data_IF_476082801371
#
_entry.id   IF_476082801371
#
_cell.length_a   1.000
_cell.length_b   1.000
_cell.length_c   1.000
_cell.angle_alpha   90.00
_cell.angle_beta   90.00
_cell.angle_gamma   90.00
#
_symmetry.space_group_name_H-M   'P 1'
#
loop_
_entity.id
_entity.type
_entity.pdbx_description
1 polymer ?
#
# COMPACT_ATOMS: atom_id res chain seq x y z
N UNK A 1 -9.63 -0.09 -11.05
CA UNK A 1 -8.91 -0.48 -12.84
C UNK A 1 -7.75 0.29 -12.76
N UNK A 2 -6.72 -0.11 -13.55
CA UNK A 2 -5.73 1.27 -14.14
C UNK A 2 -5.74 2.39 -14.41
N UNK A 3 -5.86 3.11 -13.69
CA UNK A 3 -5.96 4.83 -13.85
C UNK A 3 -5.24 5.22 -15.18
N UNK A 4 -3.91 4.97 -15.54
CA UNK A 4 -3.41 5.10 -16.56
C UNK A 4 -3.70 4.17 -18.11
N UNK A 5 -4.53 3.37 -18.30
CA UNK A 5 -4.46 2.34 -19.61
C UNK A 5 -5.98 3.08 -19.62
N UNK A 6 -7.17 3.05 -19.11
CA UNK A 6 -8.51 3.94 -19.12
C UNK A 6 -8.09 5.39 -20.00
N UNK A 7 -7.42 5.88 -18.95
CA UNK A 7 -6.53 7.39 -19.54
C UNK A 7 -6.09 7.32 -21.00
N UNK A 8 -5.22 6.49 -21.62
CA UNK A 8 -5.00 6.30 -22.76
C UNK A 8 -5.91 6.01 -23.81
N UNK A 9 -6.60 4.79 -23.18
CA UNK A 9 -8.30 4.58 -24.51
C UNK A 9 -9.14 6.15 -24.24
N UNK A 10 -8.90 6.37 -23.19
CA UNK A 10 -9.94 7.78 -23.43
C UNK A 10 -9.23 8.78 -24.40
N UNK A 11 -8.00 9.37 -24.31
CA UNK A 11 -7.13 9.84 -24.85
C UNK A 11 -7.11 9.75 -26.60
N UNK A 12 -7.75 8.23 -26.81
CA UNK A 12 -7.89 7.95 -28.39
C UNK A 12 -8.79 8.58 -29.12
N UNK A 13 -9.68 9.08 -28.56
CA UNK A 13 -10.82 9.57 -28.98
C UNK A 13 -11.53 8.90 -30.53
N UNK A 14 -11.73 7.73 -30.28
CA UNK A 14 -12.60 6.79 -31.14
C UNK A 14 -11.29 6.37 -31.95
N UNK A 15 -9.82 7.04 -31.94
CA UNK A 15 -9.03 6.10 -33.37
C UNK A 15 -8.40 4.87 -32.52
N UNK A 16 -7.58 4.11 -32.95
CA UNK A 16 -6.87 3.19 -32.74
C UNK A 16 -5.68 3.73 -32.13
N UNK A 17 -4.95 2.96 -31.45
CA UNK A 17 -4.07 3.23 -30.50
C UNK A 17 -2.82 2.90 -31.39
N UNK A 18 -1.86 3.95 -31.17
CA UNK A 18 -0.55 3.67 -31.86
C UNK A 18 0.52 2.87 -31.67
N UNK A 19 1.77 2.10 -31.48
CA UNK A 19 2.41 1.99 -31.13
C UNK A 19 3.23 2.32 -30.03
N UNK A 20 3.19 3.60 -29.62
CA UNK A 20 3.36 4.27 -28.77
C UNK A 20 2.98 4.47 -27.93
N UNK A 21 1.42 4.53 -27.81
CA UNK A 21 0.31 4.01 -26.74
C UNK A 21 -0.28 3.17 -26.37
N UNK A 22 0.69 1.94 -27.20
CA UNK A 22 0.06 0.53 -26.43
C UNK A 22 1.13 0.10 -25.65
N UNK A 23 2.70 0.75 -25.67
CA UNK A 23 3.74 0.56 -24.30
C UNK A 23 3.28 0.66 -23.27
N UNK A 24 2.02 1.07 -22.66
CA UNK A 24 1.87 0.83 -21.44
C UNK A 24 0.84 -0.24 -21.05
N UNK A 25 0.24 -0.76 -22.29
CA UNK A 25 -0.34 -1.71 -22.62
C UNK A 25 0.56 -3.05 -21.93
N UNK A 26 1.48 -3.45 -22.80
CA UNK A 26 2.45 -4.26 -23.07
C UNK A 26 3.60 -4.10 -21.90
N UNK A 27 3.84 -3.13 -20.94
CA UNK A 27 4.55 -2.73 -19.50
C UNK A 27 3.33 -3.99 -18.71
N UNK A 28 2.07 -3.19 -18.56
CA UNK A 28 1.12 -3.83 -17.92
C UNK A 28 0.90 -5.16 -17.86
N UNK A 29 0.94 -5.75 -18.86
CA UNK A 29 0.71 -7.32 -19.30
C UNK A 29 2.59 -7.87 -18.73
N UNK A 30 3.76 -7.35 -19.06
CA UNK A 30 5.18 -7.63 -18.85
C UNK A 30 4.91 -7.80 -17.26
N UNK A 31 4.91 -7.13 -16.29
CA UNK A 31 4.81 -7.03 -14.77
C UNK A 31 3.85 -8.06 -14.37
N UNK A 32 3.12 -8.68 -14.96
CA UNK A 32 1.66 -9.07 -14.45
C UNK A 32 2.05 -10.20 -13.49
N UNK A 33 3.05 -10.91 -13.63
CA UNK A 33 3.48 -12.58 -12.72
C UNK A 33 4.33 -11.93 -11.55
N UNK A 34 5.09 -10.76 -11.35
CA UNK A 34 5.54 -10.46 -9.77
C UNK A 34 4.84 -9.70 -9.71
N UNK A 35 3.39 -8.83 -10.07
CA UNK A 35 2.50 -8.71 -9.53
C UNK A 35 1.46 -9.24 -8.74
N UNK A 36 1.24 -10.22 -9.13
CA UNK A 36 0.34 -11.45 -8.76
C UNK A 36 1.25 -12.59 -7.69
N UNK A 37 2.28 -12.51 -7.97
CA UNK A 37 2.78 -13.36 -6.75
C UNK A 37 3.16 -12.56 -5.99
N UNK A 38 3.32 -11.01 -5.84
CA UNK A 38 3.35 -10.32 -4.53
C UNK A 38 2.26 -10.17 -3.95
N UNK A 39 1.05 -9.80 -4.91
CA UNK A 39 -0.70 -10.21 -4.61
C UNK A 39 -0.51 -11.14 -4.08
N UNK A 40 -0.60 -12.64 -4.31
CA UNK A 40 -0.64 -13.76 -3.66
C UNK A 40 0.05 -14.12 -2.31
N UNK A 41 1.24 -13.95 -1.87
CA UNK A 41 1.81 -13.78 -0.91
C UNK A 41 1.36 -13.22 0.11
N UNK A 42 0.60 -11.63 -0.07
CA UNK A 42 0.38 -10.51 0.52
C UNK A 42 -1.30 -11.11 1.14
N UNK A 43 -1.72 -11.71 0.34
CA UNK A 43 -3.04 -12.17 0.60
C UNK A 43 -2.96 -13.43 1.79
N UNK A 44 -1.86 -14.04 1.18
CA UNK A 44 -1.57 -15.13 2.23
C UNK A 44 -1.36 -14.94 3.70
N UNK A 45 0.22 -13.86 3.58
CA UNK A 45 0.34 -13.45 4.83
C UNK A 45 0.08 -12.57 5.49
N UNK A 46 -0.18 -11.57 4.84
CA UNK A 46 -0.87 -10.09 5.37
C UNK A 46 -1.63 -10.02 7.11
N UNK A 47 -2.27 -11.04 7.25
CA UNK A 47 -2.61 -11.18 8.66
C UNK A 47 -1.29 -11.19 9.79
N UNK A 48 -0.75 -12.12 9.38
CA UNK A 48 0.68 -12.32 10.30
C UNK A 48 2.07 -11.28 10.14
N UNK A 49 1.70 -10.88 8.77
CA UNK A 49 2.88 -9.45 9.03
C UNK A 49 2.22 -7.99 9.76
N UNK A 50 0.94 -7.89 9.70
CA UNK A 50 0.35 -6.98 10.97
C UNK A 50 0.68 -7.29 12.60
N UNK A 51 0.07 -8.88 12.99
CA UNK A 51 -0.10 -9.47 14.07
C UNK A 51 1.85 -9.09 14.30
N UNK A 52 2.63 -9.35 13.59
CA UNK A 52 4.17 -9.69 14.15
C UNK A 52 4.64 -7.95 14.23
N UNK A 53 4.42 -7.19 13.46
CA UNK A 53 4.57 -5.25 13.28
C UNK A 53 4.01 -5.01 14.84
N UNK A 54 2.71 -5.52 15.19
CA UNK A 54 2.44 -4.85 16.06
C UNK A 54 2.79 -5.37 17.47
N UNK A 55 3.41 -6.60 17.69
CA UNK A 55 4.13 -7.47 18.65
C UNK A 55 5.41 -6.69 18.77
N UNK A 56 5.73 -6.34 17.63
CA UNK A 56 6.92 -5.22 17.67
C UNK A 56 7.03 -4.10 18.36
N UNK A 57 6.22 -3.41 18.21
CA UNK A 57 5.72 -2.15 17.81
C UNK A 57 5.41 -2.09 19.83
N UNK A 58 5.13 -3.33 20.64
CA UNK A 58 4.58 -3.17 21.59
C UNK A 58 5.84 -3.51 22.45
N UNK A 59 7.17 -3.45 21.74
CA UNK A 59 8.19 -3.64 22.57
C UNK A 59 9.11 -2.05 22.74
N UNK A 60 8.22 -1.06 21.77
CA UNK A 60 8.38 0.34 21.97
C UNK A 60 7.90 1.17 23.16
N UNK A 61 7.92 2.28 23.03
CA UNK A 61 7.31 3.21 23.89
C UNK A 61 5.58 3.34 23.52
N UNK A 62 5.37 3.04 22.43
CA UNK A 62 3.82 2.32 22.52
C UNK A 62 3.19 2.07 22.69
N UNK A 63 3.09 0.89 24.09
CA UNK A 63 3.18 -0.33 24.35
C UNK A 63 1.39 -0.47 25.24
N UNK A 64 1.53 1.10 25.60
CA UNK A 64 -0.04 1.08 26.16
C UNK A 64 -0.92 1.43 25.14
N UNK A 65 -0.76 2.02 24.04
CA UNK A 65 -1.62 2.32 23.06
C UNK A 65 -2.07 1.29 22.36
N UNK A 66 -1.20 0.51 21.79
CA UNK A 66 -1.38 -1.17 21.55
C UNK A 66 -2.13 -1.74 22.68
N UNK A 67 -1.53 -1.74 24.07
CA UNK A 67 -2.86 -2.35 25.05
C UNK A 67 -4.40 -2.28 24.39
N UNK A 68 -4.42 -0.62 24.63
CA UNK A 68 -5.85 -0.35 24.44
C UNK A 68 -6.41 -0.13 23.26
N UNK A 69 -5.58 -0.19 21.99
CA UNK A 69 -5.99 0.37 20.80
C UNK A 69 -5.65 -0.91 19.86
N UNK A 70 -5.18 -1.78 20.33
CA UNK A 70 -4.34 -2.99 19.10
C UNK A 70 -5.24 -3.45 18.07
N UNK A 71 -6.66 -3.80 18.78
CA UNK A 71 -7.52 -4.33 17.37
C UNK A 71 -7.76 -3.55 16.71
N UNK A 72 -8.00 -1.96 16.81
CA UNK A 72 -8.41 -1.26 15.77
C UNK A 72 -7.01 -1.08 14.85
N UNK A 73 -5.81 -1.07 15.34
CA UNK A 73 -4.60 -0.48 14.81
C UNK A 73 -4.19 -1.83 13.34
N UNK A 74 -4.91 -3.11 14.26
CA UNK A 74 -4.74 -4.70 13.32
C UNK A 74 -5.48 -4.09 12.43
N UNK A 75 -6.33 -3.75 12.71
CA UNK A 75 -7.67 -3.86 11.36
C UNK A 75 -7.50 -2.69 10.07
N UNK A 76 -6.63 -1.63 11.33
CA UNK A 76 -6.65 -0.38 10.00
C UNK A 76 -5.70 -0.92 9.21
N UNK A 77 -4.24 -1.28 9.64
CA UNK A 77 -2.80 -2.13 9.22
C UNK A 77 -3.37 -3.06 8.10
N UNK A 78 -4.38 -4.08 8.27
CA UNK A 78 -5.17 -4.99 7.66
C UNK A 78 -5.63 -4.83 6.77
N UNK A 79 -5.84 -3.92 6.59
CA UNK A 79 -7.13 -2.86 5.44
C UNK A 79 -6.31 -2.31 4.31
N UNK A 80 -5.22 -1.16 5.10
CA UNK A 80 -4.17 -0.87 4.39
C UNK A 80 -3.40 -1.92 3.02
N UNK A 81 -2.97 -3.02 4.14
CA UNK A 81 -2.35 -4.01 3.04
C UNK A 81 -2.91 -4.42 1.84
N UNK A 82 -4.59 -4.75 2.55
CA UNK A 82 -5.42 -5.14 0.86
C UNK A 82 -5.88 -4.21 -0.13
N UNK A 83 -5.59 -2.63 0.41
CA UNK A 83 -5.79 -1.72 -0.22
C UNK A 83 -4.19 -1.58 -1.30
N UNK A 84 -3.29 -2.23 -0.68
CA UNK A 84 -1.86 -2.25 -0.88
C UNK A 84 -1.82 -3.29 -2.23
N UNK A 85 -2.65 -4.40 -1.55
CA UNK A 85 -2.69 -5.99 -2.54
C UNK A 85 -3.25 -5.45 -3.98
N UNK A 86 -4.51 -4.82 -3.60
CA UNK A 86 -5.35 -4.29 -4.72
C UNK A 86 -4.82 -3.48 -6.00
N UNK A 87 -4.01 -2.38 -5.26
CA UNK A 87 -3.58 -1.75 -6.02
C UNK A 87 -2.16 -2.55 -6.81
N UNK A 88 -1.11 -2.94 -6.46
CA UNK A 88 -0.57 -3.67 -7.03
C UNK A 88 -0.75 -4.60 -7.90
N UNK A 89 -1.84 -5.32 -7.91
CA UNK A 89 -2.77 -6.60 -9.00
C UNK A 89 -3.41 -5.55 -9.95
N UNK A 90 -4.05 -4.26 -9.96
CA UNK A 90 -4.53 -3.50 -10.56
C UNK A 90 -3.29 -2.51 -11.29
N UNK A 91 -1.77 -2.48 -11.34
CA UNK A 91 -1.18 -1.87 -11.41
C UNK A 91 -1.73 -0.24 -11.12
N UNK A 92 -1.84 0.30 -10.12
CA UNK A 92 -2.78 1.76 -9.67
C UNK A 92 -2.56 2.17 -8.70
N UNK A 93 -1.18 2.66 -8.81
CA UNK A 93 -0.37 3.87 -8.01
C UNK A 93 -1.18 4.91 -7.80
N UNK A 94 -1.69 5.61 -8.76
CA UNK A 94 -2.93 6.95 -8.73
C UNK A 94 -3.96 6.69 -7.93
N UNK A 95 -4.89 5.57 -8.15
CA UNK A 95 -5.92 5.58 -7.50
C UNK A 95 -5.70 5.24 -5.91
N UNK A 96 -3.94 4.20 -5.63
CA UNK A 96 -4.54 4.17 -3.93
C UNK A 96 -4.27 5.30 -3.21
N UNK A 97 -3.22 6.87 -3.96
CA UNK A 97 -3.07 7.46 -2.96
C UNK A 97 -4.71 8.08 -3.24
N UNK A 98 -5.41 8.31 -4.51
CA UNK A 98 -5.99 9.48 -4.40
C UNK A 98 -7.58 9.14 -3.42
N UNK A 99 -7.98 7.46 -3.63
CA UNK A 99 -9.17 6.83 -2.98
C UNK A 99 -8.94 6.87 -1.72
N UNK A 100 -7.33 5.97 -1.36
CA UNK A 100 -7.22 5.41 0.22
C UNK A 100 -6.13 6.48 1.02
N UNK A 101 -4.95 6.87 0.37
CA UNK A 101 -4.21 7.69 1.10
C UNK A 101 -4.64 9.04 1.69
N UNK A 102 -5.25 9.43 1.30
CA UNK A 102 -5.98 10.90 1.16
C UNK A 102 -6.98 10.82 2.42
N UNK A 103 -7.70 9.57 2.18
CA UNK A 103 -8.59 9.36 3.56
C UNK A 103 -7.91 9.05 5.01
N UNK A 104 -6.79 8.33 4.70
CA UNK A 104 -6.43 7.88 5.79
C UNK A 104 -5.49 8.81 6.40
N UNK A 105 -4.79 9.93 5.56
CA UNK A 105 -4.41 11.02 6.18
C UNK A 105 -4.79 11.87 7.21
N UNK A 106 -6.21 12.32 5.96
CA UNK A 106 -7.14 12.95 7.31
C UNK A 106 -7.94 12.01 8.65
N UNK A 107 -8.21 11.12 8.58
CA UNK A 107 -8.44 10.35 9.58
C UNK A 107 -7.37 10.18 10.35
N UNK A 108 -6.31 10.55 10.44
CA UNK A 108 -4.82 10.03 11.29
C UNK A 108 -5.03 11.27 11.72
N UNK A 109 -5.24 12.36 11.48
CA UNK A 109 -4.82 13.76 11.50
C UNK A 109 -5.50 14.35 12.75
N UNK A 110 -6.74 14.15 11.86
CA UNK A 110 -8.26 14.38 13.03
C UNK A 110 -8.03 13.31 13.79
N UNK A 111 -7.49 12.25 14.23
CA UNK A 111 -7.47 11.39 15.84
C UNK A 111 -5.99 11.92 16.25
N UNK A 112 -5.21 12.87 15.93
CA UNK A 112 -3.82 13.54 16.58
C UNK A 112 -2.76 11.38 16.76
N UNK A 113 -2.89 11.03 15.25
CA UNK A 113 -2.17 9.64 15.47
C UNK A 113 -0.88 9.57 14.54
N UNK A 114 -0.58 10.67 14.04
CA UNK A 114 0.31 10.54 12.65
C UNK A 114 1.61 10.21 13.37
N UNK A 115 2.17 10.20 14.61
CA UNK A 115 3.25 9.47 14.93
C UNK A 115 3.31 8.02 14.99
N UNK A 116 2.30 7.50 15.95
CA UNK A 116 1.94 6.58 16.13
C UNK A 116 1.81 5.45 15.02
N UNK A 117 1.13 5.92 14.22
CA UNK A 117 0.78 5.53 12.58
C UNK A 117 1.71 5.18 11.67
N UNK A 118 2.99 6.06 12.30
CA UNK A 118 4.23 6.32 11.11
C UNK A 118 5.13 5.30 11.47
N UNK A 119 4.90 4.79 12.64
CA UNK A 119 5.75 4.28 13.72
C UNK A 119 5.56 2.47 13.64
N UNK A 120 4.11 2.45 13.28
CA UNK A 120 3.21 1.11 13.16
C UNK A 120 3.74 0.87 11.71
N UNK A 121 3.42 1.88 10.56
CA UNK A 121 3.86 0.88 9.29
C UNK A 121 5.51 1.07 8.80
N UNK A 122 6.35 1.57 9.41
CA UNK A 122 7.75 1.25 9.67
C UNK A 122 8.37 0.11 10.22
N UNK A 123 7.38 0.19 11.10
CA UNK A 123 7.54 -1.63 11.86
C UNK A 123 6.86 -2.83 11.05
N UNK A 124 5.95 -2.44 10.07
CA UNK A 124 5.62 -3.03 8.88
C UNK A 124 6.63 -3.03 7.84
N UNK A 125 7.15 -2.08 7.13
CA UNK A 125 8.05 -2.21 6.20
C UNK A 125 8.99 -3.11 6.03
N UNK A 126 9.53 -3.04 7.94
CA UNK A 126 10.38 -4.43 8.45
C UNK A 126 10.08 -5.67 8.38
N UNK A 127 9.20 -6.02 8.69
CA UNK A 127 8.71 -7.33 8.55
C UNK A 127 8.23 -7.78 6.84
N UNK A 128 7.75 -6.39 6.11
CA UNK A 128 7.81 -6.98 4.71
C UNK A 128 8.88 -7.15 4.34
N UNK A 129 10.01 -6.74 4.35
CA UNK A 129 11.55 -6.65 4.29
C UNK A 129 11.40 -8.26 4.42
N UNK A 130 11.61 -8.58 5.55
CA UNK A 130 11.70 -9.87 6.34
C UNK A 130 11.30 -11.23 5.34
N UNK A 131 10.16 -10.90 4.88
CA UNK A 131 9.18 -11.97 4.22
C UNK A 131 8.81 -12.33 2.80
N UNK A 132 9.63 -11.07 2.16
CA UNK A 132 9.31 -11.07 0.55
C UNK A 132 10.24 -11.22 0.40
N UNK A 133 10.16 -11.48 -1.29
CA UNK A 133 11.77 -11.09 -2.24
C UNK A 133 11.17 -9.81 -2.35
N UNK A 134 12.81 -9.61 -2.92
CA UNK A 134 13.01 -8.60 -3.10
C UNK A 134 12.24 -7.33 -4.03
N UNK A 135 11.96 -7.98 -4.84
CA UNK A 135 11.18 -7.02 -5.90
C UNK A 135 9.26 -7.01 -4.78
N UNK A 136 8.91 -7.92 -4.65
CA UNK A 136 7.98 -7.63 -4.11
C UNK A 136 7.78 -7.04 -2.68
N UNK A 137 9.09 -7.01 -1.88
CA UNK A 137 9.20 -5.83 -0.77
C UNK A 137 9.26 -4.68 -1.38
N UNK A 138 9.77 -4.25 -2.34
CA UNK A 138 10.19 -3.19 -3.05
C UNK A 138 8.60 -2.82 -3.11
N UNK A 139 8.16 -3.09 -3.82
CA UNK A 139 6.59 -2.93 -4.31
C UNK A 139 5.91 -2.44 -3.16
N UNK A 140 5.30 -3.26 -2.25
CA UNK A 140 4.72 -2.89 -1.06
C UNK A 140 5.48 -1.70 -0.34
N UNK A 141 6.61 -2.04 0.00
CA UNK A 141 7.25 -0.50 0.61
C UNK A 141 7.16 0.64 -0.06
N UNK A 142 7.24 1.01 -1.17
CA UNK A 142 6.80 2.10 -1.87
C UNK A 142 5.15 2.35 -1.82
N UNK A 143 4.49 1.48 -1.64
CA UNK A 143 3.01 2.01 -1.25
C UNK A 143 2.90 2.22 0.31
N UNK A 144 3.80 1.52 1.39
CA UNK A 144 4.05 1.72 2.90
C UNK A 144 4.44 3.22 2.63
N UNK A 145 5.64 3.86 2.03
CA UNK A 145 6.30 4.80 1.98
C UNK A 145 5.46 6.15 1.57
N UNK A 146 4.37 5.98 0.91
CA UNK A 146 3.25 6.97 0.32
C UNK A 146 2.37 7.45 1.50
N UNK A 147 2.22 6.11 2.13
CA UNK A 147 1.42 6.28 3.43
C UNK A 147 2.26 7.24 5.29
N UNK A 148 3.28 6.83 4.72
CA UNK A 148 4.52 7.08 5.71
C UNK A 148 4.20 9.08 5.33
N UNK A 149 4.56 9.13 4.05
CA UNK A 149 4.93 10.68 4.01
C UNK A 149 3.87 11.39 3.87
N UNK A 150 2.35 11.19 3.61
CA UNK A 150 1.31 11.72 3.87
C UNK A 150 1.29 11.78 5.13
N UNK A 151 1.47 10.84 6.13
CA UNK A 151 1.00 11.22 7.60
C UNK A 151 1.92 12.48 8.40
N UNK A 152 3.38 12.10 7.85
CA UNK A 152 4.51 13.60 7.90
C UNK A 152 3.91 15.07 7.41
N UNK A 153 3.58 14.50 5.93
CA UNK A 153 3.29 16.23 5.37
C UNK A 153 2.10 16.91 5.98
N UNK A 154 2.23 17.23 7.43
CA UNK A 154 1.47 17.96 8.10
C UNK A 154 0.95 19.28 6.95
N UNK A 155 -0.26 19.19 6.55
CA UNK A 155 -0.50 20.83 5.76
C UNK A 155 -0.90 21.86 6.86
#
# INVERSE_FOLDING_TARGET
MNKVLLESIKESDGRYLSDIELRPFAQFVASYETRFTTYAILKEKGKSLVLNSLRRLMQTSHRKVITEHGSKCQRDMTYTLQCIAQAILMDNPKGFMEEYVLWMQNITRALHKETSAIDAYRTLQQEVLATFPAEGALMINGYLDQMIQAFSDGL
#
